data_IF_688343751408
#
_entry.id   IF_688343751408
#
_cell.length_a   1.000
_cell.length_b   1.000
_cell.length_c   1.000
_cell.angle_alpha   90.00
_cell.angle_beta   90.00
_cell.angle_gamma   90.00
#
_symmetry.space_group_name_H-M   'P 1'
#
loop_
_entity.id
_entity.type
_entity.pdbx_description
1 polymer ?
#
# COMPACT_ATOMS: atom_id res chain seq x y z
N UNK A 1 -30.22 -8.42 41.76
CA UNK A 1 -31.49 -7.47 42.47
C UNK A 1 -31.17 -7.18 43.88
N UNK A 2 -30.63 -5.92 43.79
CA UNK A 2 -30.63 -5.33 45.46
C UNK A 2 -31.23 -3.78 45.15
N UNK A 3 -31.96 -3.79 46.01
CA UNK A 3 -32.84 -2.62 46.26
C UNK A 3 -32.48 -1.73 47.31
N UNK A 4 -30.82 -0.83 47.23
CA UNK A 4 -30.76 0.03 48.40
C UNK A 4 -31.72 0.79 48.92
N UNK A 5 -31.90 1.34 50.33
CA UNK A 5 -32.53 1.83 50.83
C UNK A 5 -33.06 3.29 50.42
N UNK A 6 -34.36 3.72 50.15
CA UNK A 6 -34.77 5.45 49.75
C UNK A 6 -34.44 5.79 50.78
N UNK A 7 -33.41 6.81 51.35
CA UNK A 7 -34.03 7.60 52.57
C UNK A 7 -34.84 8.58 52.59
N UNK A 8 -36.02 8.08 52.75
CA UNK A 8 -37.06 9.17 53.21
C UNK A 8 -36.77 10.37 54.75
N UNK A 9 -36.58 11.79 53.45
CA UNK A 9 -36.32 12.62 53.88
C UNK A 9 -37.66 13.02 55.15
N UNK A 10 -37.45 13.20 56.49
CA UNK A 10 -37.66 13.09 57.52
C UNK A 10 -38.31 15.27 57.38
N UNK A 11 -39.52 15.31 56.96
CA UNK A 11 -39.82 16.45 57.07
C UNK A 11 -40.41 17.22 57.98
N UNK A 12 -39.25 17.79 59.04
CA UNK A 12 -39.74 18.66 60.02
C UNK A 12 -40.33 20.19 59.29
N UNK A 13 -41.34 20.68 60.04
CA UNK A 13 -42.29 21.62 59.37
C UNK A 13 -41.71 22.79 59.73
N UNK A 14 -40.59 22.94 58.17
CA UNK A 14 -40.20 24.13 57.86
C UNK A 14 -41.16 25.32 57.69
N UNK A 15 -41.28 26.38 58.44
CA UNK A 15 -41.83 27.87 57.90
C UNK A 15 -41.41 28.26 56.57
N UNK A 16 -42.73 28.67 55.76
CA UNK A 16 -42.15 29.09 54.41
C UNK A 16 -41.43 29.37 53.79
N UNK A 17 -40.66 30.60 54.45
CA UNK A 17 -39.44 31.36 54.42
C UNK A 17 -38.10 30.25 54.35
N UNK A 18 -38.16 29.47 55.07
CA UNK A 18 -37.04 28.13 54.92
C UNK A 18 -37.53 27.14 53.86
N UNK A 19 -38.81 26.84 53.74
CA UNK A 19 -38.81 25.91 52.30
C UNK A 19 -38.57 26.66 51.01
N UNK A 20 -39.01 27.94 50.69
CA UNK A 20 -38.38 28.86 49.94
C UNK A 20 -36.83 28.74 49.67
N UNK A 21 -36.24 29.14 51.05
CA UNK A 21 -34.52 28.71 50.98
C UNK A 21 -33.58 27.16 49.98
N UNK A 22 -34.80 26.82 50.78
CA UNK A 22 -34.07 25.03 50.65
C UNK A 22 -34.53 24.54 49.39
N UNK A 23 -35.60 25.11 48.73
CA UNK A 23 -35.93 24.71 47.15
C UNK A 23 -34.66 25.64 45.99
N UNK A 24 -34.60 27.01 46.42
CA UNK A 24 -33.55 28.06 45.74
C UNK A 24 -32.15 27.05 45.96
N UNK A 25 -31.46 26.79 46.88
CA UNK A 25 -30.25 26.11 47.33
C UNK A 25 -30.71 24.49 46.29
N UNK A 26 -31.94 24.04 46.39
CA UNK A 26 -31.74 22.85 45.51
C UNK A 26 -32.27 23.02 44.06
N UNK A 27 -32.66 24.39 43.70
CA UNK A 27 -32.61 24.33 42.32
C UNK A 27 -31.14 25.02 41.68
N UNK A 28 -30.42 25.57 42.35
CA UNK A 28 -28.87 25.96 42.53
C UNK A 28 -27.92 24.68 42.43
N UNK A 29 -28.38 23.69 43.22
CA UNK A 29 -27.67 22.17 43.10
C UNK A 29 -27.99 21.86 41.81
N UNK A 30 -29.20 21.72 41.00
CA UNK A 30 -29.60 21.05 40.17
C UNK A 30 -29.30 22.01 38.82
N UNK A 31 -29.11 23.16 39.10
CA UNK A 31 -28.46 23.68 37.77
C UNK A 31 -26.93 23.61 38.02
N UNK A 32 -26.59 23.60 38.81
CA UNK A 32 -24.83 23.35 38.87
C UNK A 32 -24.39 21.68 37.93
N UNK A 33 -25.66 21.02 38.84
CA UNK A 33 -25.55 19.30 37.99
C UNK A 33 -25.69 19.43 36.86
N UNK A 34 -26.72 20.47 36.41
CA UNK A 34 -26.49 19.95 35.01
C UNK A 34 -25.63 20.92 33.86
N UNK A 35 -25.22 21.48 34.48
CA UNK A 35 -24.15 22.10 33.73
C UNK A 35 -22.62 21.52 33.74
N UNK A 36 -22.97 20.53 34.64
CA UNK A 36 -21.61 19.68 34.78
C UNK A 36 -21.84 18.66 33.60
N UNK A 37 -23.13 17.84 33.95
CA UNK A 37 -23.16 16.99 32.93
C UNK A 37 -23.63 17.48 31.18
N UNK A 38 -24.14 19.08 30.80
CA UNK A 38 -24.03 18.95 29.75
C UNK A 38 -22.28 19.17 29.40
N UNK A 39 -21.25 19.74 30.03
CA UNK A 39 -20.19 19.55 29.65
C UNK A 39 -19.53 18.48 29.41
N UNK A 40 -19.84 17.34 30.43
CA UNK A 40 -19.40 15.87 30.56
C UNK A 40 -19.97 15.42 28.97
N UNK A 41 -21.25 15.35 28.38
CA UNK A 41 -21.84 15.11 27.19
C UNK A 41 -21.18 15.86 26.27
N UNK A 42 -20.73 16.80 26.29
CA UNK A 42 -20.13 17.65 25.24
C UNK A 42 -18.61 16.62 24.83
N UNK A 43 -17.99 16.79 25.81
CA UNK A 43 -16.74 16.05 25.90
C UNK A 43 -16.99 14.54 25.30
N UNK A 44 -18.20 13.96 25.55
CA UNK A 44 -18.18 12.68 25.05
C UNK A 44 -18.67 12.65 23.85
N UNK A 45 -19.47 13.49 23.56
CA UNK A 45 -20.02 13.97 21.76
C UNK A 45 -18.37 14.00 21.03
N UNK A 46 -17.32 14.60 21.43
CA UNK A 46 -16.69 14.95 20.52
C UNK A 46 -15.29 13.86 20.36
N UNK A 47 -15.30 13.32 21.69
CA UNK A 47 -14.50 12.05 21.74
C UNK A 47 -15.09 10.79 20.47
N UNK A 48 -16.53 10.63 20.71
CA UNK A 48 -17.41 9.81 19.73
C UNK A 48 -17.01 10.32 18.17
N UNK A 49 -17.24 11.40 18.31
CA UNK A 49 -17.34 11.98 16.70
C UNK A 49 -15.30 11.63 16.36
N UNK A 50 -14.41 11.81 17.19
CA UNK A 50 -12.98 11.29 16.82
C UNK A 50 -13.11 9.94 16.62
N UNK A 51 -13.73 9.17 17.43
CA UNK A 51 -13.47 7.26 17.85
C UNK A 51 -14.23 7.28 15.96
N UNK A 52 -15.13 7.40 15.69
CA UNK A 52 -15.65 7.76 14.31
C UNK A 52 -15.07 8.07 13.16
N UNK A 53 -14.00 9.29 13.28
CA UNK A 53 -13.65 9.67 12.03
C UNK A 53 -12.14 8.80 11.78
N UNK A 54 -11.39 8.37 13.25
CA UNK A 54 -10.54 7.08 13.22
C UNK A 54 -11.00 5.86 12.62
N UNK A 55 -12.12 5.50 13.01
CA UNK A 55 -12.57 4.00 12.02
C UNK A 55 -13.13 4.59 10.65
N UNK A 56 -13.64 4.98 10.13
CA UNK A 56 -13.47 5.41 8.70
C UNK A 56 -12.36 5.71 8.07
N UNK A 57 -11.39 6.00 9.05
CA UNK A 57 -9.47 6.02 8.09
C UNK A 57 -9.11 4.87 7.96
N UNK A 58 -9.31 3.96 9.44
CA UNK A 58 -9.21 2.43 9.27
C UNK A 58 -9.77 1.43 8.35
N UNK A 59 -11.02 1.83 8.60
CA UNK A 59 -12.06 1.12 7.08
C UNK A 59 -11.54 1.25 5.81
N UNK A 60 -11.09 2.23 5.28
CA UNK A 60 -10.93 3.01 4.23
C UNK A 60 -9.52 2.25 3.72
N UNK A 61 -8.54 2.60 4.87
CA UNK A 61 -7.05 1.93 4.51
C UNK A 61 -6.92 0.52 4.66
N UNK A 62 -7.94 -0.61 5.62
CA UNK A 62 -8.29 -1.84 5.00
C UNK A 62 -8.53 -2.09 3.46
N UNK A 63 -9.48 -1.24 3.12
CA UNK A 63 -10.12 -1.46 2.21
C UNK A 63 -9.20 -1.41 0.91
N UNK A 64 -8.27 -0.72 0.79
CA UNK A 64 -7.18 -0.38 0.02
C UNK A 64 -6.21 -1.27 0.16
N UNK A 65 -5.69 -1.82 1.64
CA UNK A 65 -5.16 -3.18 1.50
C UNK A 65 -5.15 -4.29 0.94
N UNK A 66 -6.88 -4.46 1.10
CA UNK A 66 -7.62 -5.64 0.93
C UNK A 66 -7.48 -5.95 -1.12
N UNK A 67 -7.86 -4.58 -1.83
CA UNK A 67 -7.54 -4.12 -3.20
C UNK A 67 -5.89 -4.48 -3.58
N UNK A 68 -5.11 -3.79 -2.89
CA UNK A 68 -3.45 -4.41 -3.32
C UNK A 68 -3.26 -5.55 -3.11
N UNK A 69 -3.72 -6.22 -2.06
CA UNK A 69 -3.52 -7.70 -1.72
C UNK A 69 -4.02 -8.59 -2.88
N UNK A 70 -5.48 -8.39 -3.42
CA UNK A 70 -5.60 -9.27 -4.21
C UNK A 70 -5.31 -9.07 -5.96
N UNK A 71 -4.43 -7.75 -5.69
CA UNK A 71 -3.95 -7.36 -7.15
C UNK A 71 -2.22 -8.42 -6.96
N UNK A 72 -1.70 -8.03 -6.10
CA UNK A 72 -0.55 -9.17 -5.53
C UNK A 72 -0.73 -10.61 -5.79
N UNK A 73 -2.13 -10.90 -5.42
CA UNK A 73 -2.36 -12.16 -5.40
C UNK A 73 -2.90 -12.73 -7.10
N UNK A 74 -3.51 -12.07 -7.49
CA UNK A 74 -3.16 -12.02 -9.26
C UNK A 74 -1.83 -11.90 -10.04
N UNK A 75 -1.20 -11.20 -9.59
CA UNK A 75 0.12 -11.27 -10.31
C UNK A 75 1.02 -12.06 -9.96
N UNK A 76 0.87 -12.58 -8.72
CA UNK A 76 1.82 -13.87 -8.60
C UNK A 76 1.11 -15.27 -9.62
N UNK A 77 -0.46 -15.29 -9.38
CA UNK A 77 -1.05 -16.16 -10.28
C UNK A 77 -0.82 -16.32 -12.28
N UNK A 78 -0.72 -15.07 -12.14
CA UNK A 78 0.10 -14.62 -13.79
C UNK A 78 1.41 -15.20 -14.09
N UNK A 79 2.20 -14.69 -12.80
CA UNK A 79 3.58 -15.19 -12.97
C UNK A 79 3.93 -16.57 -12.88
N UNK A 80 3.10 -16.94 -12.21
CA UNK A 80 3.71 -18.59 -12.02
C UNK A 80 2.84 -19.38 -13.41
N UNK A 81 1.96 -18.74 -13.81
CA UNK A 81 1.41 -19.27 -15.25
C UNK A 81 2.37 -18.87 -16.11
N UNK A 82 2.58 -17.97 -16.14
CA UNK A 82 3.54 -17.61 -17.69
C UNK A 82 5.20 -18.61 -16.95
N UNK A 83 5.67 -18.80 -15.45
CA UNK A 83 6.87 -19.78 -15.84
C UNK A 83 6.44 -20.96 -16.20
N UNK A 84 5.39 -21.54 -15.98
CA UNK A 84 4.68 -22.93 -16.57
C UNK A 84 4.67 -23.14 -17.85
N UNK A 85 4.35 -21.99 -18.54
CA UNK A 85 4.14 -22.22 -19.89
C UNK A 85 5.56 -22.15 -20.55
N UNK A 86 6.68 -21.25 -19.81
CA UNK A 86 8.05 -21.32 -20.50
C UNK A 86 8.47 -22.59 -20.19
N UNK A 87 8.71 -23.76 -19.30
CA UNK A 87 8.87 -24.52 -18.86
C UNK A 87 8.32 -25.96 -19.87
N UNK A 88 7.46 -25.50 -20.01
CA UNK A 88 6.52 -26.80 -21.14
C UNK A 88 7.14 -26.56 -22.32
N UNK A 89 7.62 -24.67 -23.35
CA UNK A 89 8.03 -24.38 -24.38
C UNK A 89 9.40 -25.37 -24.04
N UNK A 90 10.11 -24.82 -23.30
CA UNK A 90 11.42 -25.80 -22.87
C UNK A 90 11.46 -27.04 -23.15
N UNK A 91 10.60 -27.58 -22.31
CA UNK A 91 10.41 -28.99 -22.55
C UNK A 91 10.15 -29.35 -23.87
N UNK A 92 9.18 -29.02 -24.81
CA UNK A 92 8.78 -29.24 -26.14
C UNK A 92 10.00 -28.95 -27.21
N UNK A 93 11.19 -28.15 -27.01
CA UNK A 93 11.86 -27.55 -27.72
C UNK A 93 13.23 -28.59 -27.62
N UNK A 94 13.41 -28.97 -26.00
CA UNK A 94 14.23 -29.80 -25.62
C UNK A 94 14.37 -31.49 -26.55
N UNK A 95 13.03 -31.72 -26.42
CA UNK A 95 12.80 -32.76 -26.99
C UNK A 95 12.69 -32.46 -28.68
N UNK A 96 12.47 -31.43 -29.32
CA UNK A 96 12.22 -31.40 -30.62
C UNK A 96 14.01 -31.28 -30.89
N UNK A 97 14.96 -30.97 -30.65
CA UNK A 97 16.06 -30.86 -31.06
C UNK A 97 16.53 -32.11 -30.45
N UNK A 98 16.59 -32.87 -29.51
CA UNK A 98 17.45 -34.41 -29.08
C UNK A 98 16.72 -35.23 -30.48
N UNK A 99 15.94 -34.96 -31.04
CA UNK A 99 15.23 -35.53 -32.28
C UNK A 99 15.98 -35.21 -33.52
N UNK A 100 16.36 -33.86 -33.81
CA UNK A 100 17.09 -33.06 -35.00
C UNK A 100 18.58 -33.59 -35.12
N UNK A 101 18.65 -33.57 -33.93
CA UNK A 101 20.39 -33.77 -33.37
C UNK A 101 21.16 -35.32 -33.29
N UNK A 102 19.82 -35.90 -33.33
CA UNK A 102 19.96 -37.66 -33.30
C UNK A 102 20.83 -38.20 -34.76
N UNK A 103 20.71 -37.60 -35.80
CA UNK A 103 21.31 -37.74 -37.51
C UNK A 103 22.18 -37.01 -37.44
N UNK A 104 22.92 -36.01 -36.92
CA UNK A 104 23.95 -35.50 -37.00
C UNK A 104 25.32 -36.09 -36.38
N UNK A 105 25.87 -36.62 -37.59
CA UNK A 105 27.25 -37.24 -37.43
C UNK A 105 27.94 -36.16 -36.47
N UNK A 106 29.17 -37.24 -35.65
CA UNK A 106 30.04 -36.24 -34.59
C UNK A 106 30.89 -35.61 -35.29
N UNK A 107 31.23 -35.46 -36.58
CA UNK A 107 32.01 -34.94 -36.65
C UNK A 107 31.49 -33.68 -37.89
N UNK A 108 30.60 -33.95 -38.31
CA UNK A 108 29.85 -32.94 -38.82
C UNK A 108 29.45 -31.68 -37.83
N UNK A 109 30.83 -30.68 -37.67
CA UNK A 109 30.92 -29.37 -36.87
C UNK A 109 30.20 -28.51 -37.24
N UNK A 110 29.47 -28.10 -38.61
CA UNK A 110 28.80 -27.21 -39.25
C UNK A 110 27.39 -27.42 -38.84
N UNK A 111 26.77 -28.83 -38.94
CA UNK A 111 25.38 -29.21 -38.13
C UNK A 111 25.21 -29.24 -36.51
N UNK A 112 26.42 -29.02 -35.83
CA UNK A 112 26.47 -29.35 -34.44
C UNK A 112 26.22 -27.73 -33.78
N UNK A 113 27.32 -26.77 -34.76
CA UNK A 113 27.39 -25.51 -34.75
C UNK A 113 25.90 -24.91 -34.79
N UNK A 114 24.98 -25.37 -36.16
CA UNK A 114 24.09 -24.82 -36.72
C UNK A 114 22.51 -25.16 -35.79
N UNK A 115 22.99 -26.43 -35.03
CA UNK A 115 21.62 -26.93 -33.91
C UNK A 115 21.60 -26.33 -32.41
N UNK A 116 22.69 -26.11 -32.32
CA UNK A 116 23.40 -25.31 -31.05
C UNK A 116 22.85 -23.50 -31.39
N UNK A 117 23.34 -23.24 -32.41
CA UNK A 117 22.73 -21.52 -32.25
C UNK A 117 21.41 -21.52 -32.71
N UNK A 118 20.72 -22.14 -33.04
CA UNK A 118 18.95 -22.38 -32.79
C UNK A 118 18.34 -22.81 -31.67
N UNK A 119 19.12 -23.83 -30.91
CA UNK A 119 18.89 -23.74 -29.61
C UNK A 119 18.88 -22.28 -28.46
N UNK A 120 19.93 -21.66 -28.71
CA UNK A 120 19.93 -20.28 -28.10
C UNK A 120 18.74 -19.83 -28.73
N UNK A 121 18.59 -19.57 -29.75
CA UNK A 121 17.56 -18.37 -30.46
C UNK A 121 16.43 -18.67 -30.05
N UNK A 122 15.60 -20.12 -30.13
CA UNK A 122 14.76 -20.47 -29.56
C UNK A 122 14.26 -19.84 -28.07
N UNK A 123 15.48 -20.32 -27.10
CA UNK A 123 15.36 -20.17 -25.38
C UNK A 123 15.35 -18.61 -25.98
N UNK A 124 16.06 -18.04 -26.72
CA UNK A 124 16.09 -16.20 -26.07
C UNK A 124 14.63 -16.08 -26.66
N UNK A 125 13.74 -16.66 -27.70
CA UNK A 125 12.56 -16.41 -28.23
C UNK A 125 11.30 -16.56 -27.46
N UNK A 126 11.65 -17.95 -26.19
CA UNK A 126 10.61 -18.06 -25.03
C UNK A 126 10.60 -16.92 -24.52
N UNK A 127 12.29 -16.60 -24.28
CA UNK A 127 11.59 -15.47 -23.10
C UNK A 127 11.77 -14.42 -23.88
N UNK A 128 11.62 -13.52 -24.89
CA UNK A 128 11.22 -12.37 -25.84
C UNK A 128 9.97 -12.35 -25.89
N UNK A 129 9.17 -13.82 -26.13
CA UNK A 129 7.64 -14.02 -25.94
C UNK A 129 6.72 -13.43 -24.61
N UNK A 130 7.70 -13.98 -24.25
CA UNK A 130 6.74 -13.99 -22.36
C UNK A 130 6.82 -12.60 -21.52
N UNK A 131 8.45 -12.26 -21.60
CA UNK A 131 8.29 -10.45 -21.31
C UNK A 131 7.43 -9.52 -22.31
N UNK A 132 7.26 -9.76 -23.38
CA UNK A 132 6.34 -9.01 -24.47
C UNK A 132 4.82 -9.14 -24.18
N UNK A 133 4.52 -10.38 -23.68
CA UNK A 133 3.29 -10.68 -23.06
C UNK A 133 2.91 -9.72 -21.69
N UNK A 134 4.13 -9.87 -20.64
CA UNK A 134 4.07 -8.60 -19.87
C UNK A 134 3.64 -7.52 -20.06
N UNK A 135 4.51 -6.61 -21.19
CA UNK A 135 4.13 -5.42 -21.72
C UNK A 135 3.46 -4.76 -21.93
N UNK A 136 2.39 -6.08 -23.33
CA UNK A 136 1.01 -5.48 -23.92
C UNK A 136 -0.23 -5.68 -22.95
N UNK A 137 0.02 -5.89 -21.92
CA UNK A 137 -1.17 -6.55 -20.98
C UNK A 137 -1.25 -5.03 -19.91
N UNK A 138 -0.79 -4.33 -20.11
CA UNK A 138 0.11 -3.05 -19.66
C UNK A 138 -0.13 -2.78 -18.04
N UNK A 139 1.27 -3.79 -17.86
CA UNK A 139 1.89 -4.76 -16.65
C UNK A 139 3.20 -3.94 -16.16
N UNK A 140 3.80 -3.43 -17.23
CA UNK A 140 4.84 -3.00 -16.69
C UNK A 140 4.20 -1.65 -16.07
N UNK A 141 4.34 -1.15 -14.83
CA UNK A 141 4.26 0.27 -14.77
C UNK A 141 5.38 0.92 -15.44
N UNK A 142 4.91 1.89 -16.62
CA UNK A 142 5.16 3.04 -16.75
C UNK A 142 6.15 2.96 -16.18
N UNK A 143 7.57 3.47 -15.50
CA UNK A 143 7.92 4.41 -14.64
C UNK A 143 8.22 5.51 -15.22
N UNK A 144 6.40 6.02 -15.36
CA UNK A 144 6.02 7.52 -15.32
C UNK A 144 5.68 7.88 -14.14
N UNK A 145 6.62 7.95 -12.88
CA UNK A 145 6.68 9.07 -12.24
C UNK A 145 4.65 9.89 -12.66
N UNK A 146 3.68 10.29 -11.67
CA UNK A 146 3.31 10.66 -11.91
C UNK A 146 3.64 12.18 -11.84
N UNK A 147 4.19 12.84 -12.77
CA UNK A 147 4.20 14.50 -12.35
C UNK A 147 3.07 14.73 -12.20
N UNK A 148 2.52 15.16 -11.66
CA UNK A 148 1.55 16.50 -10.94
C UNK A 148 2.24 17.46 -11.87
N UNK A 149 0.92 17.11 -13.11
CA UNK A 149 0.94 19.25 -14.05
C UNK A 149 0.79 19.83 -12.70
N UNK A 150 1.99 20.77 -11.99
CA UNK A 150 2.20 21.76 -11.55
C UNK A 150 2.56 23.10 -13.03
N UNK A 151 1.86 23.73 -12.88
CA UNK A 151 1.32 24.74 -14.18
C UNK A 151 2.78 25.06 -14.24
N UNK A 152 4.00 25.19 -15.48
CA UNK A 152 4.64 26.08 -15.56
C UNK A 152 5.55 25.52 -17.49
N UNK A 153 5.54 27.02 -17.77
CA UNK A 153 5.75 26.47 -19.19
C UNK A 153 6.95 26.11 -19.66
N UNK A 154 6.96 24.82 -20.70
CA UNK A 154 7.57 24.83 -21.77
C UNK A 154 9.35 25.00 -21.64
N UNK A 155 10.22 23.96 -21.17
CA UNK A 155 11.60 24.04 -22.36
C UNK A 155 11.82 22.76 -22.69
N UNK A 156 11.70 22.23 -23.92
CA UNK A 156 12.41 21.11 -24.38
C UNK A 156 14.01 21.34 -23.91
N UNK A 157 14.40 20.34 -23.20
CA UNK A 157 16.03 19.67 -23.22
C UNK A 157 15.96 18.62 -23.53
N UNK A 158 16.77 18.71 -25.00
CA UNK A 158 17.36 17.42 -25.45
C UNK A 158 18.30 16.23 -24.56
N UNK A 159 18.11 15.33 -24.91
CA UNK A 159 18.36 14.35 -24.76
C UNK A 159 19.81 14.41 -24.03
N UNK A 160 20.59 14.55 -22.99
CA UNK A 160 22.00 14.57 -22.54
C UNK A 160 22.69 13.34 -21.47
N UNK A 161 23.57 12.97 -21.59
CA UNK A 161 24.29 11.46 -21.54
C UNK A 161 23.99 11.22 -20.42
N UNK A 162 24.15 9.48 -20.07
CA UNK A 162 24.99 9.05 -19.29
C UNK A 162 25.95 9.23 -18.18
N UNK A 163 25.77 10.33 -17.52
CA UNK A 163 26.88 10.51 -16.09
C UNK A 163 26.14 11.52 -15.11
N UNK A 164 25.82 11.26 -14.42
CA UNK A 164 26.19 12.34 -12.97
C UNK A 164 26.27 10.81 -11.95
N UNK A 165 26.71 10.96 -11.30
CA UNK A 165 28.01 10.44 -10.23
C UNK A 165 26.71 10.48 -8.62
N UNK A 166 26.20 9.63 -8.44
CA UNK A 166 25.33 10.00 -7.05
C UNK A 166 26.96 10.13 -5.84
N UNK A 167 26.39 11.08 -5.18
CA UNK A 167 27.47 11.16 -4.31
C UNK A 167 27.44 9.79 -3.02
N UNK A 168 28.77 10.10 -2.76
CA UNK A 168 29.28 8.56 -2.44
C UNK A 168 28.69 8.17 -1.02
N UNK A 169 27.41 8.34 -0.45
CA UNK A 169 26.54 7.97 0.28
C UNK A 169 25.05 7.37 -0.11
N UNK A 170 25.22 7.44 -1.30
CA UNK A 170 24.02 6.88 -2.00
C UNK A 170 24.54 5.68 -3.23
N UNK A 171 23.67 4.70 -3.32
CA UNK A 171 23.59 3.78 -4.30
C UNK A 171 23.72 4.30 -5.62
N UNK A 172 24.06 3.58 -6.77
CA UNK A 172 23.41 3.81 -8.29
C UNK A 172 22.32 3.93 -8.58
N UNK A 173 21.39 3.23 -7.91
CA UNK A 173 19.94 3.72 -7.79
C UNK A 173 19.46 5.23 -7.00
N UNK A 174 20.25 5.31 -6.62
CA UNK A 174 20.08 6.48 -5.96
C UNK A 174 19.30 6.69 -4.77
N UNK A 175 19.55 5.88 -3.61
CA UNK A 175 19.51 5.58 -2.50
C UNK A 175 20.56 6.06 -1.21
N UNK A 176 20.02 6.46 -0.18
CA UNK A 176 20.51 6.82 0.57
C UNK A 176 20.88 5.81 1.57
N UNK A 177 22.44 4.96 1.86
CA UNK A 177 22.94 3.87 2.90
C UNK A 177 22.62 4.84 4.14
N UNK A 178 22.70 5.74 4.53
CA UNK A 178 23.09 6.02 5.64
C UNK A 178 21.22 6.25 6.96
N UNK A 179 20.17 6.46 5.63
CA UNK A 179 18.96 6.97 5.98
C UNK A 179 18.24 5.83 5.67
N UNK A 180 18.22 5.01 4.89
CA UNK A 180 17.57 4.20 3.69
C UNK A 180 16.21 4.65 3.23
N UNK A 181 16.40 6.02 2.24
CA UNK A 181 15.48 6.67 2.10
C UNK A 181 16.20 6.73 0.46
N UNK A 182 15.17 6.83 -0.37
CA UNK A 182 15.50 7.22 -1.93
C UNK A 182 16.33 9.02 -1.88
N UNK A 183 16.48 9.34 -3.45
CA UNK A 183 16.81 10.24 -3.61
C UNK A 183 16.01 11.63 -3.54
N UNK A 184 16.06 12.68 -3.78
CA UNK A 184 16.81 12.96 -2.50
C UNK A 184 16.90 13.23 -1.06
N UNK A 185 17.63 12.45 -0.56
CA UNK A 185 17.40 12.36 0.88
C UNK A 185 17.34 13.53 1.71
N UNK A 186 16.14 13.65 2.21
CA UNK A 186 15.79 14.88 3.19
C UNK A 186 16.90 15.50 4.24
N UNK A 187 17.54 14.69 4.84
CA UNK A 187 18.24 14.57 5.86
C UNK A 187 19.60 14.89 5.31
N UNK A 188 20.24 14.52 3.91
CA UNK A 188 21.75 14.61 3.40
C UNK A 188 21.38 15.64 2.54
N UNK A 189 20.40 16.61 2.04
CA UNK A 189 20.16 17.34 1.41
C UNK A 189 19.62 19.09 1.77
N UNK A 190 20.25 18.81 3.05
CA UNK A 190 20.57 20.24 3.42
C UNK A 190 21.81 20.78 3.98
#
# INVERSE_FOLDING_TARGET
MSTSPTHAPMTVPMGFGAQLRALQDAQREQTERIEVLERENAELKEYKDQVNAILDRVQDRVHTLEQYSAYLASRRREVVSQLTNLRTLHQEADNAFQVRTADIQPDDLEGMLGSYGTMITTAMNHHQRVLGQMRMNGQFPPYTTPLQHSQYPQRMISAAPYHNQYPSAYSSYGYCYAHNMPYCCVVCGQ
#
